data_IF_574082288618
#
_entry.id   IF_574082288618
#
_cell.length_a   1.000
_cell.length_b   1.000
_cell.length_c   1.000
_cell.angle_alpha   90.00
_cell.angle_beta   90.00
_cell.angle_gamma   90.00
#
_symmetry.space_group_name_H-M   'P 1'
#
loop_
_entity.id
_entity.type
_entity.pdbx_description
1 polymer ?
#
# COMPACT_ATOMS: atom_id res chain seq x y z
N UNK A 1 3.42 -0.08 19.94
CA UNK A 1 2.97 -1.11 19.59
C UNK A 1 2.09 -1.42 19.17
N UNK A 2 0.80 -0.55 19.48
CA UNK A 2 -0.78 -0.59 18.52
C UNK A 2 -0.87 -0.17 17.45
N UNK A 3 -0.08 1.09 17.33
CA UNK A 3 0.05 1.98 16.06
C UNK A 3 0.83 1.18 15.21
N UNK A 4 2.27 0.39 15.18
CA UNK A 4 2.80 -0.38 14.55
C UNK A 4 2.08 -1.55 14.01
N UNK A 5 0.87 -2.50 14.75
CA UNK A 5 0.35 -3.16 14.16
C UNK A 5 -0.62 -2.98 12.83
N UNK A 6 -1.34 -1.61 13.51
CA UNK A 6 -2.13 -1.08 12.40
C UNK A 6 -1.67 -0.83 11.07
N UNK A 7 -0.37 -0.36 11.43
CA UNK A 7 0.44 0.10 10.26
C UNK A 7 0.95 -1.05 9.45
N UNK A 8 1.15 -2.02 9.82
CA UNK A 8 1.24 -3.44 9.31
C UNK A 8 0.15 -4.26 8.69
N UNK A 9 -1.27 -4.07 9.22
CA UNK A 9 -2.48 -4.39 8.54
C UNK A 9 -2.41 -3.29 7.58
N UNK A 10 -2.54 -1.96 7.17
CA UNK A 10 -2.69 -1.33 6.44
C UNK A 10 -1.79 -1.52 5.04
N UNK A 11 -0.68 -1.61 5.79
CA UNK A 11 0.32 -2.18 4.59
C UNK A 11 0.23 -3.67 3.76
N UNK A 12 -0.09 -4.42 4.22
CA UNK A 12 -0.41 -5.69 4.27
C UNK A 12 -1.74 -5.33 2.94
N UNK A 13 -2.96 -4.72 3.69
CA UNK A 13 -4.25 -4.70 2.62
C UNK A 13 -3.70 -3.67 1.77
N UNK A 14 -2.82 -3.18 1.61
CA UNK A 14 -2.72 -2.18 0.20
C UNK A 14 -1.83 -3.35 -0.07
N UNK A 15 -0.81 -3.95 0.17
CA UNK A 15 -0.51 -4.88 -0.89
C UNK A 15 -1.70 -5.71 -1.59
N UNK A 16 -2.52 -6.83 -0.64
CA UNK A 16 -3.40 -7.73 -1.40
C UNK A 16 -4.11 -6.62 -1.99
N UNK A 17 -4.55 -5.57 -1.71
CA UNK A 17 -5.71 -4.95 -2.62
C UNK A 17 -4.99 -4.31 -3.49
N UNK A 18 -3.38 -4.20 -4.20
CA UNK A 18 -2.76 -4.03 -5.43
C UNK A 18 -2.40 -4.99 -6.21
N UNK A 19 -2.48 -6.80 -5.65
CA UNK A 19 -2.10 -7.74 -6.45
C UNK A 19 -3.64 -8.17 -6.54
N UNK A 20 -4.70 -8.31 -5.60
CA UNK A 20 -5.87 -9.03 -6.50
C UNK A 20 -6.64 -8.14 -6.96
N UNK A 21 -6.35 -6.75 -7.38
CA UNK A 21 -6.77 -5.63 -8.00
C UNK A 21 -8.64 -5.28 -8.40
N UNK A 22 -8.87 -5.36 -6.87
CA UNK A 22 -9.87 -5.23 -6.50
C UNK A 22 -11.63 -4.48 -7.12
N UNK A 23 -12.33 -4.68 -8.02
CA UNK A 23 -12.96 -3.50 -8.85
C UNK A 23 -13.65 -2.45 -7.97
N UNK A 24 -13.96 -2.64 -6.75
CA UNK A 24 -13.87 -1.54 -5.78
C UNK A 24 -12.94 -0.36 -5.41
N UNK A 25 -11.87 -0.70 -5.37
CA UNK A 25 -10.06 -0.17 -5.10
C UNK A 25 -10.19 0.36 -6.46
N UNK A 26 -10.06 -0.94 -7.77
CA UNK A 26 -9.45 0.24 -9.13
C UNK A 26 -10.16 0.56 -9.88
N UNK A 27 -11.95 0.55 -9.78
CA UNK A 27 -13.00 1.26 -10.79
C UNK A 27 -13.03 2.47 -10.12
N UNK A 28 -12.81 3.03 -8.40
CA UNK A 28 -13.30 4.03 -7.87
C UNK A 28 -12.30 4.87 -8.96
N UNK A 29 -13.57 6.35 -8.71
CA UNK A 29 -13.20 7.61 -9.75
C UNK A 29 -11.85 8.05 -9.90
N UNK A 30 -11.03 8.24 -8.56
CA UNK A 30 -9.59 8.62 -8.22
C UNK A 30 -8.81 7.67 -8.65
N UNK A 31 -8.53 6.35 -8.66
CA UNK A 31 -7.73 5.32 -9.06
C UNK A 31 -7.97 5.08 -10.74
N UNK A 32 -8.81 4.85 -10.95
CA UNK A 32 -9.36 5.17 -12.30
C UNK A 32 -9.17 6.25 -13.40
N UNK A 33 -8.85 7.70 -12.81
CA UNK A 33 -7.77 9.14 -13.22
C UNK A 33 -7.16 8.90 -13.20
N UNK A 34 -6.19 8.16 -12.15
CA UNK A 34 -4.64 8.17 -12.08
C UNK A 34 -4.50 7.23 -13.04
N UNK A 35 -5.02 5.95 -12.87
CA UNK A 35 -4.26 4.88 -14.08
C UNK A 35 -4.72 5.33 -15.38
N UNK A 36 -5.42 6.55 -15.94
CA UNK A 36 -5.25 7.02 -17.51
C UNK A 36 -4.86 8.26 -17.23
N UNK A 37 -3.92 8.40 -16.51
CA UNK A 37 -3.08 9.70 -16.39
C UNK A 37 -1.23 9.07 -16.43
N UNK A 38 -0.95 7.94 -15.98
CA UNK A 38 0.25 7.48 -15.57
C UNK A 38 0.25 6.36 -16.33
N UNK A 39 -0.98 5.06 -16.69
CA UNK A 39 -0.80 3.84 -16.93
C UNK A 39 -0.95 2.51 -16.22
N UNK A 40 -1.71 1.84 -16.81
CA UNK A 40 -2.14 0.38 -15.47
C UNK A 40 -0.85 -0.04 -14.63
N UNK A 41 0.54 -0.26 -15.39
CA UNK A 41 1.36 -0.26 -14.68
C UNK A 41 1.86 0.10 -14.19
N UNK A 42 2.26 1.57 -14.78
CA UNK A 42 2.57 2.20 -13.28
C UNK A 42 2.04 2.74 -11.96
N UNK A 43 0.73 2.80 -12.27
CA UNK A 43 -0.17 2.67 -10.87
C UNK A 43 -0.18 1.70 -10.32
N UNK A 44 -0.46 0.52 -10.93
CA UNK A 44 0.57 -0.74 -10.22
C UNK A 44 1.92 -0.84 -9.69
N UNK A 45 2.62 -0.33 -9.63
CA UNK A 45 4.13 -0.38 -9.29
C UNK A 45 4.25 1.26 -8.21
N UNK A 46 3.14 1.84 -8.49
CA UNK A 46 3.01 3.01 -7.52
C UNK A 46 2.49 2.49 -6.27
N UNK A 47 1.46 1.73 -6.12
CA UNK A 47 0.77 1.44 -4.85
C UNK A 47 1.55 -0.10 -4.35
N UNK A 48 1.94 -0.89 -5.18
CA UNK A 48 2.82 -1.91 -4.69
C UNK A 48 4.05 -1.34 -4.18
N UNK A 49 4.84 -0.50 -4.59
CA UNK A 49 5.47 0.23 -3.57
C UNK A 49 5.25 0.93 -2.61
N UNK A 50 4.13 1.64 -2.32
CA UNK A 50 3.58 2.16 -0.74
C UNK A 50 3.27 0.89 0.07
N UNK A 51 2.76 0.03 -0.24
CA UNK A 51 2.74 -1.15 0.49
C UNK A 51 4.15 -1.71 0.60
N UNK A 52 5.05 -1.54 0.19
CA UNK A 52 6.26 -2.06 0.50
C UNK A 52 7.05 -1.70 1.74
N UNK A 53 6.61 -0.18 1.66
CA UNK A 53 7.45 0.80 2.15
C UNK A 53 6.18 0.85 3.43
N UNK A 54 4.85 1.00 3.59
CA UNK A 54 4.09 0.88 4.44
C UNK A 54 4.69 -0.63 5.62
N UNK A 55 4.77 -1.81 5.19
CA UNK A 55 5.21 -2.64 5.45
C UNK A 55 6.95 -2.73 6.08
N UNK A 56 7.33 -2.28 5.43
CA UNK A 56 9.04 -2.22 5.59
C UNK A 56 9.22 -1.44 6.89
N UNK A 57 8.82 0.19 7.20
CA UNK A 57 8.69 0.64 8.14
C UNK A 57 8.25 0.35 9.57
N UNK A 58 6.76 -0.67 9.20
CA UNK A 58 6.14 -1.39 10.35
C UNK A 58 7.01 -2.30 10.89
N UNK A 59 7.79 -2.76 10.22
CA UNK A 59 8.97 -4.17 10.33
C UNK A 59 10.41 -3.20 11.17
N UNK A 60 10.79 -2.19 10.70
CA UNK A 60 11.71 -1.49 11.14
C UNK A 60 11.38 -1.32 12.90
N UNK A 61 10.32 -0.86 12.89
CA UNK A 61 9.60 -0.50 14.22
C UNK A 61 9.75 -0.93 15.09
N UNK A 62 8.75 -2.56 14.55
CA UNK A 62 8.87 -3.99 15.25
C UNK A 62 10.24 -4.42 16.04
N UNK A 63 11.09 -4.34 14.81
CA UNK A 63 12.29 -4.92 15.22
C UNK A 63 13.21 -3.33 16.42
N UNK A 64 12.50 -2.12 16.65
CA UNK A 64 12.86 -1.21 17.60
C UNK A 64 13.69 -0.38 16.89
N UNK A 65 14.21 -0.44 15.73
CA UNK A 65 15.43 0.18 15.02
C UNK A 65 14.20 1.55 14.53
N UNK A 66 13.21 1.85 14.68
CA UNK A 66 12.56 3.40 14.57
C UNK A 66 11.93 3.35 15.40
N UNK A 67 11.62 4.34 16.63
CA UNK A 67 10.71 4.78 17.62
C UNK A 67 9.77 5.78 16.26
N UNK A 68 8.62 5.72 16.36
CA UNK A 68 7.61 6.28 16.01
C UNK A 68 6.17 6.25 16.98
#
# INVERSE_FOLDING_TARGET
>A
MGTSILLLLAGLFAIICTLKKPAFYWESRKARRLRRFIGDTAATFFYMGMGIILVGISIFNLLGIITI
#
